data_IF_627105723115
#
_entry.id   IF_627105723115
#
_cell.length_a   1.000
_cell.length_b   1.000
_cell.length_c   1.000
_cell.angle_alpha   90.00
_cell.angle_beta   90.00
_cell.angle_gamma   90.00
#
_symmetry.space_group_name_H-M   'P 1'
#
loop_
_entity.id
_entity.type
_entity.pdbx_description
1 polymer ?
#
# COMPACT_ATOMS: atom_id res chain seq x y z
N UNK A 1 -40.78 -33.82 -39.64
CA UNK A 1 -39.45 -33.53 -38.73
C UNK A 1 -40.16 -34.11 -37.40
N UNK A 2 -40.00 -35.48 -37.09
CA UNK A 2 -40.14 -36.23 -35.99
C UNK A 2 -39.12 -36.20 -35.20
N UNK A 3 -37.98 -35.43 -34.36
CA UNK A 3 -37.37 -36.07 -33.64
C UNK A 3 -37.63 -37.71 -32.78
N UNK A 4 -36.41 -38.40 -33.39
CA UNK A 4 -36.27 -40.06 -32.25
C UNK A 4 -37.16 -39.93 -31.30
N UNK A 5 -37.83 -40.69 -30.75
CA UNK A 5 -38.17 -40.51 -29.11
C UNK A 5 -37.73 -42.20 -28.42
N UNK A 6 -36.22 -41.72 -29.07
CA UNK A 6 -35.37 -42.99 -27.94
C UNK A 6 -35.10 -42.67 -26.69
N UNK A 7 -35.67 -42.99 -25.87
CA UNK A 7 -35.09 -42.70 -24.16
C UNK A 7 -33.44 -42.63 -23.99
N UNK A 8 -32.93 -42.23 -23.07
CA UNK A 8 -31.73 -41.91 -22.44
C UNK A 8 -31.33 -43.46 -21.62
N UNK A 9 -30.12 -43.65 -22.63
CA UNK A 9 -29.94 -45.33 -21.96
C UNK A 9 -29.46 -44.96 -20.79
N UNK A 10 -29.30 -46.34 -19.66
CA UNK A 10 -28.43 -46.21 -18.69
C UNK A 10 -26.67 -45.85 -18.79
N UNK A 11 -26.32 -46.80 -19.72
CA UNK A 11 -25.05 -45.92 -19.86
C UNK A 11 -24.28 -44.93 -20.30
N UNK A 12 -25.41 -44.31 -20.79
CA UNK A 12 -25.73 -42.82 -21.61
C UNK A 12 -25.23 -41.93 -20.26
N UNK A 13 -26.37 -42.20 -19.05
CA UNK A 13 -26.35 -41.29 -18.32
C UNK A 13 -24.94 -41.46 -17.48
N UNK A 14 -24.34 -42.69 -17.13
CA UNK A 14 -23.27 -43.60 -16.36
C UNK A 14 -22.41 -42.39 -16.54
N UNK A 15 -21.75 -42.67 -17.97
CA UNK A 15 -20.46 -41.30 -18.59
C UNK A 15 -21.08 -40.11 -18.91
N UNK A 16 -22.59 -39.22 -18.97
CA UNK A 16 -22.28 -38.55 -18.75
C UNK A 16 -21.90 -38.19 -17.34
N UNK A 17 -22.53 -38.57 -16.06
CA UNK A 17 -22.39 -38.14 -15.15
C UNK A 17 -21.19 -38.01 -14.36
N UNK A 18 -20.42 -39.08 -15.26
CA UNK A 18 -18.91 -39.72 -14.78
C UNK A 18 -18.03 -38.51 -15.45
N UNK A 19 -17.99 -38.11 -16.27
CA UNK A 19 -17.57 -36.61 -16.85
C UNK A 19 -17.79 -35.61 -16.20
N UNK A 20 -19.14 -35.28 -15.82
CA UNK A 20 -19.43 -33.87 -15.35
C UNK A 20 -18.69 -33.62 -13.91
N UNK A 21 -18.99 -35.29 -13.34
CA UNK A 21 -18.52 -35.34 -11.75
C UNK A 21 -16.75 -34.84 -11.87
N UNK A 22 -15.76 -35.44 -12.74
CA UNK A 22 -14.78 -35.51 -13.00
C UNK A 22 -14.18 -33.55 -13.48
N UNK A 23 -15.38 -33.04 -14.20
CA UNK A 23 -15.28 -31.39 -14.36
C UNK A 23 -15.56 -31.10 -12.88
N UNK A 24 -16.18 -31.27 -12.04
CA UNK A 24 -17.01 -30.59 -11.05
C UNK A 24 -16.00 -30.61 -9.69
N UNK A 25 -15.05 -31.95 -9.63
CA UNK A 25 -13.71 -31.84 -9.07
C UNK A 25 -13.09 -31.11 -9.62
N UNK A 26 -12.93 -30.92 -10.46
CA UNK A 26 -11.68 -29.96 -11.26
C UNK A 26 -11.86 -28.62 -10.84
N UNK A 27 -12.97 -28.00 -11.30
CA UNK A 27 -13.77 -26.61 -11.08
C UNK A 27 -13.51 -26.62 -9.53
N UNK A 28 -13.65 -27.59 -7.96
CA UNK A 28 -13.84 -27.29 -6.86
C UNK A 28 -12.31 -26.57 -5.93
N UNK A 29 -11.15 -27.36 -6.94
CA UNK A 29 -9.95 -27.22 -6.31
C UNK A 29 -9.35 -25.36 -6.92
N UNK A 30 -10.20 -25.51 -7.54
CA UNK A 30 -9.77 -23.62 -8.90
C UNK A 30 -10.33 -22.46 -7.41
N UNK A 31 -11.86 -22.41 -7.16
CA UNK A 31 -12.71 -21.69 -6.27
C UNK A 31 -11.95 -21.50 -4.99
N UNK A 32 -10.58 -21.73 -4.21
CA UNK A 32 -10.19 -21.32 -2.91
C UNK A 32 -8.87 -20.36 -3.65
N UNK A 33 -8.33 -20.71 -4.49
CA UNK A 33 -7.31 -20.38 -5.09
C UNK A 33 -7.56 -18.94 -5.46
N UNK A 34 -8.77 -18.91 -6.75
CA UNK A 34 -9.40 -17.49 -7.03
C UNK A 34 -9.63 -16.44 -5.86
N UNK A 35 -10.59 -16.88 -5.27
CA UNK A 35 -10.68 -16.34 -3.61
C UNK A 35 -9.86 -15.31 -3.07
N UNK A 36 -8.33 -16.34 -2.75
CA UNK A 36 -7.17 -15.65 -2.07
C UNK A 36 -6.76 -14.84 -2.76
N UNK A 37 -6.88 -14.90 -4.68
CA UNK A 37 -6.32 -13.81 -5.23
C UNK A 37 -6.56 -12.61 -5.37
N UNK A 38 -8.31 -12.54 -5.16
CA UNK A 38 -9.43 -11.41 -5.27
C UNK A 38 -9.20 -10.48 -3.85
N UNK A 39 -9.09 -11.33 -2.59
CA UNK A 39 -8.51 -10.54 -1.54
C UNK A 39 -7.05 -9.53 -1.09
N UNK A 40 -6.29 -10.53 -1.94
CA UNK A 40 -4.98 -9.99 -1.94
C UNK A 40 -5.14 -8.70 -3.08
N UNK A 41 -5.64 -8.92 -4.25
CA UNK A 41 -5.90 -8.17 -5.29
C UNK A 41 -6.30 -6.42 -4.32
N UNK A 42 -7.29 -6.80 -4.16
CA UNK A 42 -7.88 -5.30 -3.13
C UNK A 42 -7.14 -4.87 -2.10
N UNK A 43 -6.59 -5.66 -1.36
CA UNK A 43 -5.12 -5.46 -0.40
C UNK A 43 -4.11 -4.98 -0.71
N UNK A 44 -3.86 -5.07 -1.99
CA UNK A 44 -2.52 -4.22 -2.72
C UNK A 44 -3.10 -3.01 -3.38
N UNK A 45 -4.24 -3.28 -4.33
CA UNK A 45 -4.73 -2.09 -4.77
C UNK A 45 -4.99 -0.90 -4.00
N UNK A 46 -5.69 -1.26 -2.80
CA UNK A 46 -5.96 -0.10 -1.90
C UNK A 46 -4.84 0.39 -0.99
N UNK A 47 -3.92 -0.62 -0.68
CA UNK A 47 -2.88 0.04 -0.67
C UNK A 47 -2.26 0.68 -1.17
N UNK A 48 -1.55 0.63 -2.52
CA UNK A 48 -1.01 0.98 -3.44
C UNK A 48 -1.77 2.65 -2.88
N UNK A 49 -3.50 2.97 -3.29
CA UNK A 49 -4.22 3.67 -3.31
C UNK A 49 -3.76 4.49 -2.42
N UNK A 50 -3.76 4.21 -1.07
CA UNK A 50 -3.79 4.85 0.34
C UNK A 50 -2.11 5.46 0.18
N UNK A 51 -0.93 4.77 -0.33
CA UNK A 51 -0.05 5.03 -0.54
C UNK A 51 0.34 6.24 -0.95
N UNK A 52 0.03 6.06 -2.54
CA UNK A 52 -0.36 7.21 -3.55
C UNK A 52 -0.73 8.98 -2.90
N UNK A 53 -1.76 8.20 -2.29
CA UNK A 53 -2.80 9.85 -1.47
C UNK A 53 -1.89 9.65 -0.26
N UNK A 54 -0.81 9.33 -0.13
CA UNK A 54 -0.29 10.25 1.26
C UNK A 54 1.09 11.15 0.46
N UNK A 55 1.96 10.41 -0.44
CA UNK A 55 2.64 10.63 -1.47
C UNK A 55 2.10 11.91 -1.75
N UNK A 56 1.28 11.95 -2.58
CA UNK A 56 0.51 13.27 -3.03
C UNK A 56 0.57 14.74 -2.06
N UNK A 57 -0.10 14.26 -1.28
CA UNK A 57 0.17 14.94 0.34
C UNK A 57 1.40 15.69 0.64
N UNK A 58 2.01 15.10 0.89
CA UNK A 58 3.54 15.47 0.85
C UNK A 58 3.95 15.78 -0.43
N UNK A 59 3.77 15.39 -1.36
CA UNK A 59 4.36 16.39 -2.40
C UNK A 59 3.83 17.98 -2.70
N UNK A 60 2.42 17.96 -2.41
CA UNK A 60 2.14 19.52 -2.21
C UNK A 60 2.42 20.03 -0.54
N UNK A 61 3.07 19.65 0.00
CA UNK A 61 3.57 20.05 0.85
C UNK A 61 4.92 21.38 0.63
N UNK A 62 4.70 22.03 1.42
CA UNK A 62 5.27 23.38 1.02
C UNK A 62 7.24 23.07 1.68
N UNK A 63 8.45 23.45 0.53
CA UNK A 63 9.48 22.92 1.09
C UNK A 63 10.18 24.28 0.27
N UNK A 64 10.60 25.03 1.14
CA UNK A 64 10.94 26.76 0.27
C UNK A 64 12.93 27.02 1.41
N UNK A 65 13.33 27.96 -0.01
CA UNK A 65 14.11 28.27 1.04
C UNK A 65 14.35 29.48 1.28
N UNK A 66 13.77 30.80 0.61
CA UNK A 66 13.07 32.01 0.92
C UNK A 66 11.78 32.45 0.73
N UNK A 67 10.95 32.75 1.74
CA UNK A 67 11.52 32.43 2.79
C UNK A 67 11.58 31.04 3.35
N UNK A 68 12.15 30.52 4.34
CA UNK A 68 12.58 29.55 5.10
C UNK A 68 10.86 28.58 5.27
N UNK A 69 10.71 27.64 4.58
CA UNK A 69 9.15 27.24 5.16
C UNK A 69 9.56 25.13 4.66
N UNK A 70 9.58 24.78 6.00
CA UNK A 70 9.56 23.21 5.66
C UNK A 70 8.42 22.79 6.30
N UNK A 71 7.38 22.28 5.62
CA UNK A 71 6.20 21.49 5.53
C UNK A 71 6.41 20.09 5.17
N UNK A 72 7.38 19.62 4.95
CA UNK A 72 7.63 18.21 4.23
C UNK A 72 8.68 17.81 5.72
N UNK A 73 9.60 18.69 6.41
CA UNK A 73 10.36 17.94 7.45
C UNK A 73 10.88 16.75 7.17
N UNK A 74 11.74 16.26 8.03
CA UNK A 74 12.98 14.82 7.84
C UNK A 74 12.70 13.97 9.33
N UNK A 75 12.61 13.02 8.72
CA UNK A 75 12.62 11.80 9.97
C UNK A 75 14.16 11.83 10.67
N UNK A 76 13.73 11.77 11.95
CA UNK A 76 15.15 11.59 12.54
C UNK A 76 15.68 10.22 12.75
N UNK A 77 16.92 9.81 12.98
CA UNK A 77 17.43 8.78 13.02
C UNK A 77 17.84 8.00 11.60
N UNK A 78 17.90 8.88 10.08
CA UNK A 78 17.89 8.41 8.86
C UNK A 78 16.65 7.98 8.71
N UNK A 79 15.87 7.60 9.19
CA UNK A 79 14.40 7.27 8.68
C UNK A 79 13.81 6.52 9.44
N UNK A 80 14.11 6.46 10.81
CA UNK A 80 13.56 5.48 11.57
C UNK A 80 11.82 5.85 11.94
N UNK A 81 12.31 7.42 12.25
CA UNK A 81 10.97 7.86 12.87
C UNK A 81 10.03 8.41 11.67
N UNK A 82 8.62 9.11 12.08
CA UNK A 82 7.91 10.02 11.28
C UNK A 82 8.62 11.31 11.14
N UNK A 83 8.23 12.25 9.81
CA UNK A 83 8.94 12.97 9.78
C UNK A 83 8.69 14.28 10.63
N UNK A 84 9.58 15.42 11.10
CA UNK A 84 9.22 16.39 11.72
C UNK A 84 9.86 17.75 11.06
N UNK A 85 9.24 18.53 11.52
CA UNK A 85 10.10 20.13 10.95
C UNK A 85 9.90 21.24 12.37
N UNK A 86 10.77 22.08 12.50
CA UNK A 86 10.78 23.29 13.24
C UNK A 86 10.33 24.34 12.93
N UNK A 87 10.13 24.47 11.45
CA UNK A 87 10.43 25.27 10.88
C UNK A 87 9.13 25.33 9.83
N UNK A 88 8.42 24.51 9.51
CA UNK A 88 7.14 24.69 9.05
C UNK A 88 5.63 25.52 9.75
N UNK A 89 5.31 26.50 8.99
CA UNK A 89 3.98 27.59 9.24
C UNK A 89 3.26 27.12 8.43
N UNK A 90 2.10 26.24 8.83
CA UNK A 90 0.80 25.73 8.35
C UNK A 90 -0.49 26.21 9.12
N UNK A 91 -1.01 26.71 9.32
CA UNK A 91 -2.57 26.78 10.08
C UNK A 91 -4.00 25.68 9.55
N UNK A 92 -3.67 24.85 8.29
CA UNK A 92 -4.48 23.86 7.68
C UNK A 92 -4.45 22.92 7.28
N UNK A 93 -4.40 21.57 7.05
CA UNK A 93 -5.06 21.12 7.93
C UNK A 93 -4.66 20.76 9.57
N UNK A 94 -3.38 20.83 9.76
CA UNK A 94 -2.81 20.52 11.33
C UNK A 94 -2.36 22.12 11.38
N UNK A 95 -2.66 22.77 12.29
CA UNK A 95 -1.69 23.68 12.63
C UNK A 95 -0.07 23.27 13.39
N UNK A 96 0.78 24.00 12.62
CA UNK A 96 2.07 24.08 12.77
C UNK A 96 2.65 25.16 13.03
N UNK A 97 3.30 25.42 14.10
CA UNK A 97 3.79 26.87 14.13
C UNK A 97 5.15 26.74 14.99
N UNK A 98 5.92 27.04 14.16
CA UNK A 98 7.27 27.16 14.67
C UNK A 98 7.55 28.03 16.00
N UNK A 99 8.10 27.68 16.92
CA UNK A 99 9.67 26.80 16.71
C UNK A 99 9.46 25.43 17.33
N UNK A 100 8.38 24.75 17.70
CA UNK A 100 8.24 23.26 18.06
C UNK A 100 8.72 22.34 16.69
N UNK A 101 9.01 21.20 17.33
CA UNK A 101 9.03 20.47 16.49
C UNK A 101 7.49 19.89 15.86
N UNK A 102 6.94 20.10 14.97
CA UNK A 102 5.35 19.58 14.33
C UNK A 102 5.77 18.26 13.17
N UNK A 103 4.99 17.36 14.07
CA UNK A 103 4.91 15.87 13.04
C UNK A 103 4.08 16.52 11.95
N UNK A 104 5.10 16.20 10.46
CA UNK A 104 4.61 16.86 9.33
C UNK A 104 3.25 15.41 8.84
N UNK A 105 4.02 14.37 8.63
CA UNK A 105 3.44 13.00 8.82
C UNK A 105 3.56 11.98 9.45
N UNK A 106 2.68 12.16 10.68
CA UNK A 106 2.33 10.90 11.23
C UNK A 106 2.61 9.55 11.04
N UNK A 107 2.94 8.60 11.59
CA UNK A 107 2.31 6.96 10.99
C UNK A 107 0.77 6.47 11.81
N UNK A 108 0.46 6.37 10.83
CA UNK A 108 -1.05 5.78 11.18
C UNK A 108 -1.38 4.72 11.51
N UNK A 109 -1.85 4.12 12.64
CA UNK A 109 -1.86 2.65 13.36
C UNK A 109 -3.52 2.79 13.87
N UNK A 110 -4.72 2.45 13.16
CA UNK A 110 -5.05 1.84 11.79
C UNK A 110 -4.79 3.84 10.87
N UNK A 111 -5.21 3.36 9.59
CA UNK A 111 -5.36 4.78 9.11
C UNK A 111 -6.56 4.80 8.87
N UNK A 112 -7.31 6.50 8.96
CA UNK A 112 -8.82 6.40 9.35
C UNK A 112 -9.29 6.18 7.93
N UNK A 113 -10.67 5.87 8.15
CA UNK A 113 -11.71 4.08 7.60
C UNK A 113 -10.76 3.51 6.64
N UNK A 114 -9.77 2.67 7.50
CA UNK A 114 -9.11 1.73 6.70
C UNK A 114 -8.37 1.34 7.75
N UNK A 115 -9.51 0.41 8.68
CA UNK A 115 -8.63 -0.30 10.15
C UNK A 115 -7.85 -1.64 9.90
N UNK A 116 -8.53 -2.00 8.72
CA UNK A 116 -7.21 -3.08 8.07
C UNK A 116 -5.53 -3.20 7.69
N UNK A 117 -5.74 -1.50 7.70
CA UNK A 117 -4.62 -0.48 6.71
C UNK A 117 -3.53 0.24 8.03
N UNK A 118 -2.03 -0.05 8.21
CA UNK A 118 -1.58 0.77 8.89
C UNK A 118 -0.88 1.85 7.90
N UNK A 119 0.15 3.07 8.16
CA UNK A 119 0.91 3.69 6.84
C UNK A 119 1.60 4.19 7.66
N UNK A 120 3.06 4.52 7.19
CA UNK A 120 4.16 5.08 7.79
C UNK A 120 4.69 5.76 6.54
N UNK A 121 5.58 7.09 6.81
CA UNK A 121 6.02 8.05 6.06
C UNK A 121 7.53 8.26 7.07
N UNK A 122 8.58 7.82 5.49
CA UNK A 122 10.14 8.02 6.03
C UNK A 122 10.54 8.92 4.99
N UNK A 123 11.06 10.18 5.39
CA UNK A 123 11.75 11.38 4.76
C UNK A 123 13.27 11.48 4.97
N UNK A 124 14.16 10.91 4.39
CA UNK A 124 15.45 11.32 4.40
C UNK A 124 16.32 12.55 3.59
N UNK A 125 17.32 12.99 4.08
CA UNK A 125 18.11 14.34 3.21
C UNK A 125 18.86 13.14 2.40
N UNK A 126 19.05 13.95 1.30
CA UNK A 126 19.62 13.03 -0.21
C UNK A 126 21.35 13.55 0.13
N UNK A 127 21.76 14.21 0.68
CA UNK A 127 23.04 14.48 0.79
C UNK A 127 23.98 14.05 2.48
N UNK A 128 22.96 13.42 2.96
CA UNK A 128 23.15 13.14 4.43
C UNK A 128 23.76 11.41 4.60
N UNK A 129 22.55 10.57 3.16
CA UNK A 129 22.33 9.42 3.56
C UNK A 129 23.48 8.76 2.65
N UNK A 130 24.14 7.51 3.39
CA UNK A 130 25.07 6.66 2.32
C UNK A 130 24.73 6.05 1.01
N UNK A 131 25.60 6.80 0.35
CA UNK A 131 25.05 6.33 -1.01
C UNK A 131 23.79 7.11 -2.29
N UNK A 132 23.54 8.11 -1.13
CA UNK A 132 22.73 9.17 -1.45
C UNK A 132 20.77 8.63 -2.17
N UNK A 133 20.58 9.58 -2.60
CA UNK A 133 18.90 9.16 -2.50
C UNK A 133 19.13 8.33 -4.05
N UNK A 134 19.73 7.77 -3.96
CA UNK A 134 19.51 6.25 -5.45
C UNK A 134 20.38 7.50 -6.30
N UNK A 135 22.05 8.16 -5.65
CA UNK A 135 23.04 8.48 -6.87
C UNK A 135 23.00 10.37 -6.45
N UNK A 136 21.79 10.42 -5.95
CA UNK A 136 20.93 11.52 -5.70
C UNK A 136 21.64 12.41 -4.40
N UNK A 137 22.82 13.28 -4.03
CA UNK A 137 23.38 13.60 -3.02
C UNK A 137 23.71 14.92 -3.28
N UNK A 138 22.59 15.57 -2.89
CA UNK A 138 22.09 16.92 -2.89
C UNK A 138 20.96 17.54 -1.48
N UNK A 139 21.73 18.36 -0.82
CA UNK A 139 20.70 18.61 0.41
C UNK A 139 19.03 19.51 -0.30
N UNK A 140 19.16 19.93 -1.53
CA UNK A 140 17.40 20.14 -2.22
C UNK A 140 17.17 19.00 -2.49
N UNK A 141 17.18 18.06 -2.31
CA UNK A 141 17.06 16.79 -2.86
C UNK A 141 16.30 15.58 -0.71
N UNK A 142 14.96 14.86 -1.28
CA UNK A 142 14.78 14.56 -0.12
C UNK A 142 13.96 13.19 -0.25
N UNK A 143 13.99 11.87 -0.11
CA UNK A 143 13.88 11.04 -0.75
C UNK A 143 12.67 10.19 0.17
N UNK A 144 11.45 10.57 0.42
CA UNK A 144 10.10 10.44 0.45
C UNK A 144 9.22 8.77 0.67
N UNK A 145 9.58 7.77 1.17
CA UNK A 145 9.03 6.45 1.23
C UNK A 145 7.95 6.81 2.49
N UNK A 146 6.82 6.32 1.50
CA UNK A 146 5.66 5.62 2.25
C UNK A 146 5.73 4.60 2.37
N UNK A 147 4.86 3.41 3.30
CA UNK A 147 4.66 2.07 3.60
C UNK A 147 3.24 1.76 4.15
N UNK A 148 2.90 1.28 3.55
CA UNK A 148 1.30 0.63 3.48
C UNK A 148 1.79 -0.17 3.73
N UNK A 149 0.91 -1.37 4.82
CA UNK A 149 0.91 -2.75 5.96
C UNK A 149 -0.63 -3.25 5.90
N UNK A 150 -0.78 -3.69 5.28
CA UNK A 150 -2.04 -4.92 5.61
C UNK A 150 -1.71 -6.83 5.77
N UNK A 151 -2.92 -7.04 6.31
CA UNK A 151 -2.73 -8.18 7.35
C UNK A 151 -2.90 -9.05 5.56
N UNK A 152 -1.96 -10.07 5.67
CA UNK A 152 -1.47 -11.06 4.84
C UNK A 152 -2.45 -12.09 4.73
N UNK A 153 -2.66 -12.58 3.43
CA UNK A 153 -4.03 -13.31 3.45
C UNK A 153 -2.91 -15.17 2.93
N UNK A 154 -3.34 -16.01 3.50
CA UNK A 154 -2.78 -17.46 2.18
C UNK A 154 -3.61 -17.85 1.93
N UNK A 155 -3.27 -19.25 0.90
CA UNK A 155 -4.01 -19.80 -0.05
C UNK A 155 -5.05 -20.64 0.86
N UNK A 156 -4.66 -21.28 2.18
CA UNK A 156 -5.35 -21.72 3.17
C UNK A 156 -6.34 -21.01 4.67
N UNK A 157 -6.61 -19.78 4.16
CA UNK A 157 -6.97 -18.71 5.19
C UNK A 157 -5.93 -17.64 5.71
N UNK A 158 -6.59 -17.05 6.51
CA UNK A 158 -5.76 -15.68 7.10
C UNK A 158 -4.32 -16.04 7.53
N UNK A 159 -3.42 -15.15 7.01
CA UNK A 159 -2.13 -15.69 7.46
C UNK A 159 -1.92 -15.68 9.32
N UNK A 160 -0.78 -15.98 9.80
CA UNK A 160 -0.48 -15.73 11.10
C UNK A 160 -0.82 -14.57 11.65
N UNK A 161 -1.28 -15.02 13.04
CA UNK A 161 -1.94 -13.46 13.41
C UNK A 161 -0.64 -12.26 13.71
N UNK A 162 -0.52 -11.32 13.54
CA UNK A 162 0.45 -10.06 12.74
C UNK A 162 1.23 -10.07 11.99
N UNK A 163 0.78 -11.10 10.70
CA UNK A 163 1.63 -11.34 9.38
C UNK A 163 0.69 -10.41 8.83
N UNK A 164 1.59 -9.12 8.39
CA UNK A 164 1.73 -7.77 6.96
C UNK A 164 2.29 -7.74 6.15
N UNK A 165 1.58 -7.75 5.00
CA UNK A 165 2.09 -7.14 3.95
C UNK A 165 2.37 -5.68 3.23
N UNK A 166 3.99 -5.54 3.00
CA UNK A 166 4.01 -4.12 2.77
C UNK A 166 4.02 -3.58 1.44
N UNK A 167 3.36 -2.75 1.22
CA UNK A 167 3.12 -2.21 -0.41
C UNK A 167 4.53 -0.99 -0.12
N UNK A 168 5.30 -0.35 -1.06
CA UNK A 168 6.15 0.77 -0.81
C UNK A 168 6.29 1.56 -2.30
N UNK A 169 6.06 2.58 -1.78
CA UNK A 169 6.38 3.96 -2.60
C UNK A 169 7.23 4.62 -2.62
N UNK A 170 8.48 4.84 -3.28
CA UNK A 170 9.77 6.15 -2.73
C UNK A 170 9.32 7.47 -4.07
N UNK A 171 9.90 8.17 -3.75
CA UNK A 171 10.26 9.51 -5.09
C UNK A 171 10.86 10.31 -4.10
N UNK A 172 11.86 10.82 -5.17
CA UNK A 172 12.83 11.98 -4.41
C UNK A 172 11.97 13.57 -4.80
N UNK A 173 12.00 14.30 -3.55
CA UNK A 173 11.04 15.39 -3.76
C UNK A 173 12.69 16.56 -3.84
N UNK A 174 12.38 17.25 -5.01
CA UNK A 174 13.39 18.83 -5.07
C UNK A 174 12.48 19.75 -4.26
N UNK A 175 13.07 20.82 -3.34
CA UNK A 175 12.92 21.90 -2.80
C UNK A 175 13.08 22.92 -4.03
N UNK A 176 11.75 23.64 -3.26
CA UNK A 176 10.86 24.55 -4.78
C UNK A 176 11.13 26.15 -4.09
#
# INVERSE_FOLDING_TARGET
>A
MTLNERGITLAEVLMATAMIGIGLVGLLTVVPISSYAVYEGNGLTTATFLANQKLEEIKNGVWLQIPANDCVGLSAGNGDFAPTSNTCTRTNPTVCNAPGACAIAADEIPVAGYTGYNRSVRIVDCATIAGGCGGVTDANFRRVTVTVTYHAITGTGSGAAGSTKPTVITTNLGRR
#
